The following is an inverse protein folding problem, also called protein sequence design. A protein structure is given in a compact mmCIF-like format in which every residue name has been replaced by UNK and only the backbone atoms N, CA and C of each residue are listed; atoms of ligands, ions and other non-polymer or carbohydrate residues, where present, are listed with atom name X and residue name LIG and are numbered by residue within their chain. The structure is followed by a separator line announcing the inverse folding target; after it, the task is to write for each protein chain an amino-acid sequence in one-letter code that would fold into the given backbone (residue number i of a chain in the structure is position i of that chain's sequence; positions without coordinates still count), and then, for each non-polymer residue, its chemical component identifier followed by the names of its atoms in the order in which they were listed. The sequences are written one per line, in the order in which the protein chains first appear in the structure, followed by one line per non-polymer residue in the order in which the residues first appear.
data_IF_998933819587
#
_entry.id   IF_998933819587
#
_cell.length_a   1.000
_cell.length_b   1.000
_cell.length_c   1.000
_cell.angle_alpha   90.00
_cell.angle_beta   90.00
_cell.angle_gamma   90.00
#
_symmetry.space_group_name_H-M   'P 1'
#
loop_
_entity.id
_entity.type
_entity.pdbx_description
1 polymer ?
#
# COMPACT_ATOMS: atom_id res chain seq x y z
N UNK A 1 11.88 12.22 15.34
CA UNK A 1 11.83 11.51 13.79
C UNK A 1 11.10 12.38 12.85
N UNK A 2 11.40 12.93 11.79
CA UNK A 2 11.38 13.25 10.76
C UNK A 2 9.41 12.42 9.83
N UNK A 3 8.76 13.83 9.39
CA UNK A 3 7.61 12.63 8.56
C UNK A 3 8.48 11.57 7.66
N UNK A 4 9.60 12.46 6.48
CA UNK A 4 10.37 11.66 5.61
C UNK A 4 10.90 9.85 6.46
N UNK A 5 11.31 10.60 7.58
CA UNK A 5 12.03 9.12 8.04
C UNK A 5 11.15 8.25 8.32
N UNK A 6 10.01 8.59 8.89
CA UNK A 6 8.97 7.97 9.38
C UNK A 6 8.40 7.23 8.10
N UNK A 7 7.54 7.41 7.50
CA UNK A 7 7.17 7.16 5.76
C UNK A 7 8.48 5.95 5.53
N UNK A 8 9.74 5.87 5.29
CA UNK A 8 10.55 5.43 4.82
C UNK A 8 10.72 3.86 6.08
N UNK A 9 10.50 4.39 7.18
CA UNK A 9 10.81 3.36 7.83
C UNK A 9 9.39 2.18 7.72
N UNK A 10 8.42 2.40 7.35
CA UNK A 10 7.09 2.04 7.50
C UNK A 10 7.22 1.55 6.17
N UNK A 11 7.75 1.35 4.91
CA UNK A 11 7.92 0.94 3.84
C UNK A 11 8.83 0.01 4.44
N UNK A 12 10.18 0.02 4.99
CA UNK A 12 11.51 -0.58 5.25
C UNK A 12 10.82 -1.79 6.42
N UNK A 13 9.51 -1.50 7.27
CA UNK A 13 8.88 -2.43 7.97
C UNK A 13 7.86 -3.73 7.21
N UNK A 14 6.75 -3.02 6.32
CA UNK A 14 6.50 -3.64 5.20
C UNK A 14 7.03 -4.81 4.74
N UNK A 15 8.41 -4.44 3.80
CA UNK A 15 9.26 -5.41 3.29
C UNK A 15 9.41 -6.47 4.18
N UNK A 16 10.14 -6.35 5.35
CA UNK A 16 10.86 -6.89 6.24
C UNK A 16 9.52 -8.03 6.44
N UNK A 17 8.64 -7.43 6.87
CA UNK A 17 7.32 -8.05 7.14
C UNK A 17 7.32 -9.39 6.49
N UNK A 18 7.47 -8.93 4.79
CA UNK A 18 7.34 -9.66 3.71
C UNK A 18 8.13 -11.10 3.14
N UNK A 19 9.46 -10.76 3.94
CA UNK A 19 10.38 -11.53 4.29
C UNK A 19 10.72 -12.46 5.11
N UNK A 20 9.46 -12.15 5.90
CA UNK A 20 9.12 -13.09 7.03
C UNK A 20 8.74 -14.70 6.37
N UNK A 21 9.69 -16.29 6.42
CA UNK A 21 9.57 -17.05 6.49
C UNK A 21 8.28 -17.91 6.95
N UNK A 22 7.31 -18.21 5.95
CA UNK A 22 5.99 -18.61 6.72
C UNK A 22 5.87 -19.79 7.80
N UNK A 23 7.52 -20.35 7.02
CA UNK A 23 7.76 -21.92 7.51
C UNK A 23 7.25 -22.72 6.70
N UNK A 24 6.78 -24.51 7.43
CA UNK A 24 6.38 -25.58 6.32
C UNK A 24 5.86 -26.50 7.35
N UNK A 25 4.65 -26.07 8.36
CA UNK A 25 3.85 -26.32 8.88
C UNK A 25 2.51 -25.90 8.88
N UNK A 26 1.92 -27.11 9.82
CA UNK A 26 0.18 -26.89 9.42
C UNK A 26 -0.39 -25.23 10.05
N UNK A 27 0.49 -24.32 10.02
CA UNK A 27 0.17 -22.65 10.91
C UNK A 27 1.19 -22.21 9.31
N UNK A 28 1.35 -22.98 8.25
CA UNK A 28 2.76 -21.90 7.28
C UNK A 28 1.62 -21.27 6.70
N UNK A 29 0.31 -21.90 6.36
CA UNK A 29 -0.70 -20.80 5.23
C UNK A 29 -1.46 -19.52 6.10
N UNK A 30 -1.65 -19.71 7.26
CA UNK A 30 -2.26 -18.82 8.59
C UNK A 30 -0.73 -17.45 8.75
N UNK A 31 0.17 -18.48 8.62
CA UNK A 31 1.41 -17.05 9.28
C UNK A 31 1.52 -16.27 7.83
N UNK A 32 1.94 -17.02 6.45
CA UNK A 32 1.93 -16.32 5.83
C UNK A 32 0.96 -14.97 5.33
N UNK A 33 -0.61 -15.95 5.29
CA UNK A 33 -1.57 -14.47 5.32
C UNK A 33 -1.90 -13.33 6.62
N UNK A 34 -1.38 -13.61 7.58
CA UNK A 34 -0.82 -12.39 9.32
C UNK A 34 0.30 -11.65 8.05
N UNK A 35 1.40 -12.23 7.72
CA UNK A 35 2.11 -11.22 7.37
C UNK A 35 2.04 -10.75 6.08
N UNK A 36 1.58 -11.17 5.51
CA UNK A 36 1.00 -10.31 3.93
C UNK A 36 -0.36 -9.17 4.33
N UNK A 37 -1.06 -9.65 5.23
CA UNK A 37 -2.41 -8.75 5.70
C UNK A 37 -1.90 -7.21 6.78
N UNK A 38 -0.70 -7.94 7.54
CA UNK A 38 0.21 -6.79 8.25
C UNK A 38 1.22 -6.08 7.46
N UNK A 39 1.55 -6.84 6.64
CA UNK A 39 2.30 -5.42 5.89
C UNK A 39 1.39 -5.00 5.12
N UNK A 40 0.33 -5.11 4.36
CA UNK A 40 -0.49 -4.26 3.62
C UNK A 40 -1.00 -2.97 4.87
N UNK A 41 -1.44 -3.26 6.17
CA UNK A 41 -1.57 -2.25 7.00
C UNK A 41 -0.36 -1.26 6.97
N UNK A 42 0.93 -2.00 7.01
CA UNK A 42 2.24 -1.45 7.15
C UNK A 42 1.92 -0.27 6.06
N UNK A 43 1.81 -0.99 5.17
CA UNK A 43 1.88 -0.22 3.69
C UNK A 43 0.96 1.23 3.75
N UNK A 44 -0.09 1.14 4.51
CA UNK A 44 -1.19 1.99 4.44
C UNK A 44 -1.03 3.02 5.64
N UNK A 45 -0.15 2.58 6.69
CA UNK A 45 0.04 3.44 7.68
C UNK A 45 1.14 4.41 6.66
N UNK A 46 2.01 3.90 6.13
CA UNK A 46 3.11 4.53 4.76
C UNK A 46 2.54 5.52 4.39
N UNK A 47 1.50 5.12 3.66
CA UNK A 47 0.55 5.94 2.50
C UNK A 47 0.31 6.98 3.49
N UNK A 48 -0.46 7.24 4.76
CA UNK A 48 -1.09 7.96 5.54
C UNK A 48 0.43 8.61 6.36
N UNK A 49 1.71 8.31 6.38
CA UNK A 49 2.65 9.30 6.54
C UNK A 49 3.41 10.23 5.15
N UNK A 50 2.98 9.45 4.21
CA UNK A 50 3.59 10.26 2.94
C UNK A 50 2.81 11.16 2.64
N UNK A 51 1.18 11.07 2.93
CA UNK A 51 0.38 12.06 2.75
C UNK A 51 0.82 13.86 3.79
N UNK A 52 0.44 13.03 5.05
CA UNK A 52 1.53 14.32 6.51
C UNK A 52 2.78 14.77 5.83
N UNK A 53 3.71 13.63 5.13
CA UNK A 53 4.74 14.90 4.79
C UNK A 53 4.74 15.67 3.17
N UNK A 54 3.75 15.29 2.66
CA UNK A 54 3.83 16.03 1.28
C UNK A 54 3.00 17.09 1.50
N UNK A 55 2.08 17.06 2.98
CA UNK A 55 0.71 18.20 3.48
C UNK A 55 1.57 18.76 4.33
N UNK A 56 2.60 18.74 4.79
CA UNK A 56 3.41 19.30 5.52
C UNK A 56 2.98 20.99 5.89
N UNK A 57 3.37 21.54 5.17
CA UNK A 57 3.14 23.40 4.56
C UNK A 57 1.00 23.34 4.88
N UNK A 58 0.72 22.36 4.89
CA UNK A 58 -1.11 22.93 4.17
C UNK A 58 -1.70 23.18 5.31
N UNK A 59 -1.06 23.00 6.54
CA UNK A 59 -2.01 23.21 8.01
C UNK A 59 -3.33 22.23 7.75
N UNK A 60 -3.24 20.44 7.27
CA UNK A 60 -4.36 20.19 7.07
C UNK A 60 -4.70 19.79 8.77
N UNK A 61 -5.89 19.48 8.92
CA UNK A 61 -6.70 18.42 10.76
C UNK A 61 -6.18 16.82 10.38
N UNK A 62 -6.69 16.72 9.16
CA UNK A 62 -7.17 15.42 8.98
C UNK A 62 -6.32 14.94 7.87
N UNK A 63 -5.50 13.91 7.77
CA UNK A 63 -4.69 13.09 6.35
C UNK A 63 -5.08 11.76 6.37
N UNK A 64 -6.71 11.64 6.13
CA UNK A 64 -7.16 10.59 5.74
C UNK A 64 -6.77 10.54 4.47
N UNK A 65 -6.61 9.34 3.90
CA UNK A 65 -6.20 8.97 2.59
C UNK A 65 -7.47 8.68 1.62
N UNK A 66 -8.52 8.53 2.29
CA UNK A 66 -9.79 8.86 1.05
C UNK A 66 -10.81 9.77 1.20
N UNK A 67 -10.21 10.87 2.67
CA UNK A 67 -10.85 12.46 2.35
C UNK A 67 -9.47 12.70 0.95
N UNK A 68 -8.36 12.73 1.19
CA UNK A 68 -7.31 13.83 0.40
C UNK A 68 -7.09 12.92 -1.28
N UNK A 69 -7.47 11.68 -1.03
CA UNK A 69 -7.20 11.30 -2.53
C UNK A 69 -8.59 11.30 -3.10
N UNK A 70 -9.62 11.62 -2.41
CA UNK A 70 -10.66 11.79 -3.12
C UNK A 70 -11.08 12.90 -3.73
N UNK A 71 -12.48 13.17 -4.46
CA UNK A 71 -12.71 13.91 -5.73
C UNK A 71 -12.49 15.69 -4.66
N UNK A 72 -12.84 15.21 -3.83
CA UNK A 72 -13.37 16.88 -2.72
C UNK A 72 -11.75 17.01 -1.94
N UNK A 73 -10.43 16.54 -2.67
CA UNK A 73 -9.12 16.38 -1.78
C UNK A 73 -8.88 18.35 -1.43
N UNK A 74 -8.00 18.48 -1.20
CA UNK A 74 -7.34 20.11 -1.26
C UNK A 74 -6.53 20.18 -2.62
N UNK A 75 -7.13 21.17 -3.18
CA UNK A 75 -5.87 21.26 -4.35
C UNK A 75 -4.43 21.60 -3.94
N UNK A 76 -3.70 20.76 -4.01
CA UNK A 76 -2.47 20.52 -4.03
C UNK A 76 -1.55 20.01 -4.97
N UNK A 77 -0.36 20.55 -5.51
CA UNK A 77 0.10 19.91 -6.58
C UNK A 77 0.39 17.97 -6.43
N UNK A 78 1.17 17.80 -5.15
CA UNK A 78 1.27 16.53 -4.71
C UNK A 78 0.15 15.70 -4.65
N UNK A 79 -0.91 16.10 -4.31
CA UNK A 79 -2.07 15.42 -4.14
C UNK A 79 -2.78 15.26 -5.11
N UNK A 80 -3.00 16.26 -6.00
CA UNK A 80 -3.35 16.11 -7.61
C UNK A 80 -2.68 14.88 -8.76
N UNK A 81 -1.44 14.97 -8.73
CA UNK A 81 -0.06 14.15 -8.74
C UNK A 81 -0.51 12.81 -8.10
N UNK A 82 -0.71 12.09 -7.12
CA UNK A 82 -1.11 11.32 -6.26
C UNK A 82 -2.55 10.56 -6.74
N UNK A 83 -3.67 11.67 -6.71
CA UNK A 83 -4.79 11.37 -7.85
C UNK A 83 -4.87 11.32 -8.80
N UNK A 84 -3.96 11.94 -9.61
CA UNK A 84 -3.98 11.26 -11.45
C UNK A 84 -2.67 9.85 -10.89
N UNK A 85 -2.27 9.73 -10.24
CA UNK A 85 -1.86 7.98 -9.95
C UNK A 85 -2.84 7.09 -9.93
N UNK A 86 -3.86 7.61 -8.57
CA UNK A 86 -5.03 6.75 -8.34
C UNK A 86 -6.13 6.31 -9.70
N UNK A 87 -5.99 6.76 -10.61
CA UNK A 87 -6.64 6.96 -11.68
C UNK A 87 -5.94 6.14 -12.76
N UNK A 88 -5.08 5.55 -12.72
CA UNK A 88 -4.04 4.96 -13.64
C UNK A 88 -4.18 3.15 -13.26
N UNK A 89 -4.64 2.52 -14.32
CA UNK A 89 -4.99 1.43 -13.72
C UNK A 89 -3.60 0.64 -13.57
N UNK A 90 -2.45 0.50 -14.31
CA UNK A 90 -1.61 0.14 -14.14
C UNK A 90 -0.67 0.60 -12.88
N UNK A 91 -1.25 1.37 -12.02
CA UNK A 91 -0.11 2.33 -10.88
C UNK A 91 -0.57 1.43 -9.71
N UNK A 92 0.31 1.73 -9.22
CA UNK A 92 0.58 0.89 -7.64
C UNK A 92 -0.14 1.51 -6.73
N UNK A 93 -0.86 2.94 -6.89
CA UNK A 93 -1.84 3.41 -5.82
C UNK A 93 -3.18 2.78 -6.31
N UNK A 94 -3.63 2.67 -7.79
CA UNK A 94 -4.54 1.84 -8.07
C UNK A 94 -5.25 1.14 -7.46
N UNK A 95 -3.64 0.10 -7.67
CA UNK A 95 -3.75 -1.13 -7.44
C UNK A 95 -4.03 -1.46 -6.41
N UNK A 96 -3.48 -0.55 -5.04
CA UNK A 96 -3.15 -0.40 -3.35
C UNK A 96 -4.56 0.23 -2.64
N UNK A 97 -5.16 1.05 -3.63
CA UNK A 97 -6.79 1.70 -2.86
C UNK A 97 -7.12 0.64 -2.07
N UNK A 98 -8.46 0.02 -3.47
CA UNK A 98 -9.11 -0.65 -2.94
C UNK A 98 -8.63 -2.53 -1.89
N UNK A 99 -7.43 -2.68 -2.18
CA UNK A 99 -6.90 -3.72 -0.93
C UNK A 99 -7.08 -2.77 -0.14
N UNK A 100 -6.83 -1.31 0.64
CA UNK A 100 -7.14 -0.80 1.51
C UNK A 100 -8.28 -1.01 2.30
N UNK A 101 -9.42 -0.88 1.10
CA UNK A 101 -10.71 -0.77 1.43
C UNK A 101 -11.31 -2.24 1.99
N UNK A 102 -10.73 -3.28 1.57
CA UNK A 102 -10.79 -4.72 1.47
C UNK A 102 -10.01 -5.00 3.01
N UNK A 103 -9.21 -4.51 2.99
CA UNK A 103 -8.59 -4.80 4.50
C UNK A 103 -9.24 -4.40 5.77
N UNK A 104 -10.07 -3.00 5.55
CA UNK A 104 -10.84 -2.62 6.77
C UNK A 104 -12.23 -3.94 6.41
N UNK A 105 -12.55 -4.61 5.80
CA UNK A 105 -13.93 -5.39 5.37
C UNK A 105 -13.34 -6.79 6.68
N UNK A 106 -14.49 -7.15 6.66
CA UNK A 106 -14.64 -8.50 7.94
C UNK A 106 -13.59 -9.76 6.74
N UNK A 107 -13.36 -9.48 5.56
CA UNK A 107 -13.16 -10.96 4.97
C UNK A 107 -11.66 -10.61 4.94
N UNK A 108 -11.18 -9.59 4.96
CA UNK A 108 -9.68 -9.60 4.71
C UNK A 108 -9.19 -9.06 3.74
N UNK A 109 -8.31 -9.19 2.77
CA UNK A 109 -7.33 -9.35 1.40
C UNK A 109 -6.66 -10.87 1.48
N UNK A 110 -5.88 -10.95 2.63
CA UNK A 110 -5.10 -12.85 1.90
C UNK A 110 -6.02 -13.80 1.91
N UNK A 111 -5.65 -14.45 0.78
CA UNK A 111 -6.70 -15.97 0.40
C UNK A 111 -5.75 -17.32 0.90
N UNK A 112 -6.46 -18.18 1.32
CA UNK A 112 -6.12 -19.41 1.15
C UNK A 112 -5.87 -20.25 -0.13
N UNK A 113 -4.74 -20.99 -0.04
CA UNK A 113 -4.48 -21.37 -1.98
C UNK A 113 -5.52 -22.29 -1.93
N UNK A 114 -6.06 -23.31 -1.05
CA UNK A 114 -6.95 -24.02 -1.80
C UNK A 114 -8.35 -24.30 -1.66
N UNK A 115 -9.06 -23.27 -1.23
CA UNK A 115 -10.62 -22.47 -1.17
C UNK A 115 -11.45 -22.94 -2.16
N UNK A 116 -12.05 -23.46 -2.05
CA UNK A 116 -13.32 -23.33 -3.37
C UNK A 116 -13.37 -22.78 -5.06
N UNK A 117 -12.36 -22.52 -5.38
CA UNK A 117 -12.45 -21.85 -6.79
C UNK A 117 -11.85 -22.97 -7.82
N UNK A 118 -12.07 -24.54 -7.59
CA UNK A 118 -11.58 -25.69 -8.47
C UNK A 118 -12.89 -26.16 -9.10
N UNK A 119 -13.29 -24.99 -9.72
CA UNK A 119 -14.41 -24.79 -10.46
C UNK A 119 -14.61 -24.37 -12.27
N UNK A 120 -12.92 -23.47 -12.49
CA UNK A 120 -12.86 -22.51 -13.63
C UNK A 120 -11.44 -22.69 -13.72
N UNK A 121 -11.34 -22.99 -14.81
CA UNK A 121 -9.46 -22.93 -15.70
C UNK A 121 -9.34 -21.45 -15.42
N UNK A 122 -9.18 -21.00 -14.14
CA UNK A 122 -8.13 -19.99 -13.78
C UNK A 122 -6.52 -20.08 -14.20
N UNK A 123 -6.54 -19.84 -15.21
CA UNK A 123 -5.24 -19.77 -15.76
C UNK A 123 -4.54 -18.41 -15.51
N UNK A 124 -4.12 -18.09 -14.77
CA UNK A 124 -3.25 -16.93 -14.30
C UNK A 124 -3.23 -17.17 -12.62
N UNK A 125 -1.81 -17.60 -12.47
CA UNK A 125 -1.52 -17.21 -11.20
C UNK A 125 -1.54 -15.97 -10.13
N UNK A 126 -2.36 -17.34 -8.79
CA UNK A 126 -2.55 -16.40 -7.89
C UNK A 126 -1.22 -16.04 -7.25
N UNK A 127 -0.70 -15.07 -7.82
CA UNK A 127 0.41 -14.33 -7.04
C UNK A 127 0.33 -14.09 -5.58
N UNK A 128 1.15 -14.62 -4.69
CA UNK A 128 0.65 -14.55 -3.26
C UNK A 128 0.84 -12.84 -3.31
N UNK A 129 -0.45 -12.52 -2.47
CA UNK A 129 -0.37 -11.14 -1.77
C UNK A 129 1.02 -10.77 -2.07
N UNK A 130 1.75 -11.05 -1.23
CA UNK A 130 2.60 -10.48 -1.01
C UNK A 130 3.75 -10.43 -2.54
N UNK A 131 3.87 -11.39 -3.53
CA UNK A 131 4.72 -11.04 -4.55
C UNK A 131 3.78 -9.48 -5.32
N UNK A 132 2.42 -9.60 -5.51
CA UNK A 132 2.20 -8.43 -5.63
C UNK A 132 2.38 -7.09 -4.88
N UNK A 133 2.41 -7.23 -3.43
CA UNK A 133 2.76 -6.05 -2.84
C UNK A 133 3.97 -5.73 -2.41
N UNK A 134 5.03 -6.34 -3.06
CA UNK A 134 6.34 -6.67 -3.61
C UNK A 134 6.45 -5.29 -4.41
N UNK A 135 6.17 -5.97 -5.78
CA UNK A 135 5.64 -4.54 -6.58
C UNK A 135 5.11 -3.30 -6.53
N UNK A 136 4.11 -3.15 -5.54
CA UNK A 136 3.39 -2.13 -5.20
C UNK A 136 4.67 -0.91 -4.56
N UNK A 137 5.21 -1.88 -3.34
CA UNK A 137 6.01 -1.75 -2.65
C UNK A 137 7.20 -0.66 -3.57
N UNK A 138 7.34 -1.42 -4.28
CA UNK A 138 8.52 -0.99 -5.34
C UNK A 138 8.47 0.19 -5.79
N UNK A 139 7.67 0.21 -6.45
CA UNK A 139 7.10 0.99 -7.47
C UNK A 139 6.56 2.51 -6.38
N UNK A 140 6.26 2.17 -5.46
CA UNK A 140 6.00 3.46 -4.44
C UNK A 140 7.06 3.78 -3.94
N UNK A 141 7.99 3.54 -3.49
CA UNK A 141 9.45 3.85 -3.34
C UNK A 141 9.94 4.91 -4.50
N UNK A 142 9.45 4.54 -5.90
CA UNK A 142 10.46 4.87 -6.54
C UNK A 142 9.56 5.73 -7.16
N UNK A 143 8.46 6.01 -6.63
CA UNK A 143 7.15 7.49 -7.16
C UNK A 143 7.49 8.69 -5.98
N UNK A 144 7.39 7.96 -4.85
CA UNK A 144 8.00 8.85 -3.85
C UNK A 144 9.30 9.43 -3.39
N UNK A 145 10.16 8.98 -4.19
CA UNK A 145 11.83 9.72 -4.53
C UNK A 145 11.62 10.80 -5.56
N UNK A 146 10.83 10.59 -6.42
CA UNK A 146 10.02 11.08 -6.98
C UNK A 146 9.69 12.56 -7.02
N UNK A 147 8.58 12.65 -6.03
CA UNK A 147 7.64 13.23 -5.71
C UNK A 147 8.71 14.18 -4.74
N UNK A 148 9.47 13.70 -3.88
CA UNK A 148 10.63 14.59 -3.10
C UNK A 148 11.40 15.58 -3.78
N UNK A 149 11.82 14.96 -4.86
CA UNK A 149 12.75 15.82 -5.88
C UNK A 149 11.88 16.75 -6.25
N UNK A 150 10.76 16.96 -6.39
CA UNK A 150 10.14 17.76 -6.97
C UNK A 150 9.51 18.77 -6.03
N UNK A 151 9.77 18.22 -4.85
CA UNK A 151 9.27 19.36 -3.90
C UNK A 151 10.46 19.98 -3.00
N UNK A 152 11.97 19.66 -3.53
CA UNK A 152 12.82 20.18 -3.08
C UNK A 152 12.91 21.53 -4.03
N UNK A 153 12.56 21.60 -5.12
CA UNK A 153 12.99 22.62 -6.04
C UNK A 153 11.85 23.73 -6.19
N UNK A 154 10.86 24.32 -4.96
CA UNK A 154 10.10 25.33 -4.76
C UNK A 154 10.39 25.69 -3.28
#
# INVERSE_FOLDING_TARGET
MTPRSRTNQLLYQAELLLETAAGSDEHAEARRMAAEEGALALTELALQSLLREVTEHALLERHDWRELLGPEGRSLAELHRLRELATREDSWLAWLLPRLEALHGSDGVARRSGGAAQGLIATGSGAALADELRWCLREAKAEIAALRETSQEW
#
